data_IF_443592003009
#
_entry.id   IF_443592003009
#
_cell.length_a   1.000
_cell.length_b   1.000
_cell.length_c   1.000
_cell.angle_alpha   90.00
_cell.angle_beta   90.00
_cell.angle_gamma   90.00
#
_symmetry.space_group_name_H-M   'P 1'
#
loop_
_entity.id
_entity.type
_entity.pdbx_description
1 polymer ?
#
# COMPACT_ATOMS: atom_id res chain seq x y z
N UNK A 1 8.78 6.11 17.73
CA UNK A 1 7.43 5.10 16.57
C UNK A 1 8.13 4.84 15.76
N UNK A 2 7.68 3.57 15.02
CA UNK A 2 7.94 3.14 14.24
C UNK A 2 7.47 3.97 12.82
N UNK A 3 7.85 3.98 11.52
CA UNK A 3 7.53 4.69 10.25
C UNK A 3 6.47 3.87 9.81
N UNK A 4 5.44 4.40 9.51
CA UNK A 4 4.08 4.16 8.99
C UNK A 4 4.82 4.20 7.13
N UNK A 5 4.82 2.82 6.88
CA UNK A 5 4.88 3.27 5.26
C UNK A 5 3.55 3.00 4.47
N UNK A 6 3.60 3.41 3.03
CA UNK A 6 2.54 3.49 1.85
C UNK A 6 3.18 2.92 0.69
N UNK A 7 2.81 1.48 0.32
CA UNK A 7 2.91 1.61 -1.06
C UNK A 7 1.97 2.13 -1.83
N UNK A 8 2.11 2.71 -3.06
CA UNK A 8 1.43 3.37 -4.40
C UNK A 8 1.48 2.61 -5.22
N UNK A 9 0.44 2.12 -6.29
CA UNK A 9 0.31 1.51 -7.36
C UNK A 9 0.74 2.75 -8.65
N UNK A 10 1.44 1.97 -9.44
CA UNK A 10 2.48 2.86 -10.51
C UNK A 10 0.74 2.76 -11.85
N UNK A 11 0.04 3.10 -11.47
CA UNK A 11 -0.87 3.35 -12.26
C UNK A 11 -0.60 4.80 -13.04
N UNK A 12 -0.75 5.24 -14.56
CA UNK A 12 -0.18 6.43 -14.86
C UNK A 12 -1.24 7.59 -14.56
N UNK A 13 -1.12 8.39 -13.13
CA UNK A 13 -2.09 9.19 -13.11
C UNK A 13 -1.37 10.80 -12.81
N UNK A 14 -1.99 11.74 -12.74
CA UNK A 14 -0.96 13.07 -12.95
C UNK A 14 -0.54 12.92 -11.05
N UNK A 15 -1.23 12.76 -10.48
CA UNK A 15 -0.66 12.49 -8.99
C UNK A 15 0.52 12.07 -8.50
N UNK A 16 1.62 12.39 -8.67
CA UNK A 16 2.54 12.10 -7.78
C UNK A 16 2.93 12.87 -6.54
N UNK A 17 1.88 12.80 -5.18
CA UNK A 17 1.70 13.84 -4.53
C UNK A 17 3.11 14.02 -3.96
N UNK A 18 3.68 15.13 -3.16
CA UNK A 18 4.76 15.79 -3.30
C UNK A 18 4.94 15.08 -1.41
N UNK A 19 6.43 15.28 -1.15
CA UNK A 19 6.56 15.53 0.13
C UNK A 19 5.96 16.64 1.20
N UNK A 20 5.79 16.17 1.96
CA UNK A 20 4.31 17.32 2.20
C UNK A 20 2.94 17.52 1.86
N UNK A 21 2.68 16.95 1.29
CA UNK A 21 1.11 16.67 0.89
C UNK A 21 0.03 15.49 1.72
N UNK A 22 -0.67 15.99 1.42
CA UNK A 22 -2.48 15.32 2.16
C UNK A 22 -2.57 14.76 1.29
N UNK A 23 -2.99 13.60 1.73
CA UNK A 23 -3.41 12.38 0.78
C UNK A 23 -5.16 12.01 1.76
N UNK A 24 -6.35 11.86 1.24
CA UNK A 24 -7.08 11.36 1.18
C UNK A 24 -7.04 9.34 1.54
N UNK A 25 -7.95 8.93 2.31
CA UNK A 25 -7.57 7.39 2.62
C UNK A 25 -8.86 6.66 1.66
N UNK A 26 -7.75 6.20 0.57
CA UNK A 26 -8.44 5.15 -0.66
C UNK A 26 -7.14 3.90 0.12
N UNK A 27 -7.20 3.27 1.53
CA UNK A 27 -5.99 2.31 1.63
C UNK A 27 -6.63 1.51 2.43
N UNK A 28 -5.62 -0.15 2.00
CA UNK A 28 -6.20 -1.16 2.65
C UNK A 28 -4.78 -1.56 3.18
N UNK A 29 -4.78 -2.27 4.44
CA UNK A 29 -3.85 -2.82 4.88
C UNK A 29 -3.21 -4.19 4.18
N UNK A 30 -1.68 -4.23 3.89
CA UNK A 30 -0.78 -5.49 3.04
C UNK A 30 0.11 -5.86 3.97
N UNK A 31 -0.65 -7.56 4.64
CA UNK A 31 0.19 -8.04 5.11
C UNK A 31 1.03 -8.71 4.62
N UNK A 32 2.42 -8.91 5.20
CA UNK A 32 3.17 -9.42 4.09
C UNK A 32 3.47 -10.89 4.09
N UNK A 33 2.28 -11.60 4.39
CA UNK A 33 2.39 -12.74 4.00
C UNK A 33 1.11 -12.85 2.55
N UNK A 34 0.38 -11.56 2.36
CA UNK A 34 -0.27 -11.57 1.32
C UNK A 34 0.41 -11.34 0.57
N UNK A 35 1.39 -10.31 0.65
CA UNK A 35 1.92 -9.72 -1.21
C UNK A 35 3.16 -9.92 -0.97
N UNK A 36 4.10 -10.65 -0.58
CA UNK A 36 5.18 -10.89 -0.43
C UNK A 36 6.25 -9.94 0.00
N UNK A 37 5.84 -9.61 1.05
CA UNK A 37 6.49 -7.53 1.26
C UNK A 37 7.90 -7.72 2.11
N UNK A 38 8.95 -7.15 1.14
CA UNK A 38 10.00 -7.29 2.10
C UNK A 38 10.24 -6.30 3.24
N UNK A 39 10.36 -6.96 4.54
CA UNK A 39 10.61 -6.36 5.98
C UNK A 39 10.77 -5.40 5.88
N UNK A 40 11.25 -4.58 5.16
CA UNK A 40 11.99 -3.04 5.04
C UNK A 40 11.00 -2.24 5.11
N UNK A 41 9.64 -2.30 4.12
CA UNK A 41 8.74 -1.98 4.56
C UNK A 41 7.04 -2.32 5.63
N UNK A 42 7.73 -3.14 6.23
CA UNK A 42 6.87 -3.96 7.02
C UNK A 42 6.79 -3.23 8.26
N UNK A 43 5.79 -2.48 8.85
CA UNK A 43 6.29 -2.03 10.49
C UNK A 43 5.14 -2.63 11.00
N UNK A 44 5.38 -2.44 12.21
CA UNK A 44 4.15 -3.55 13.34
C UNK A 44 3.02 -2.20 14.18
N UNK A 45 1.95 -2.26 14.06
CA UNK A 45 0.91 -1.03 14.01
C UNK A 45 0.59 -1.15 15.19
N UNK A 46 0.15 -0.91 16.59
CA UNK A 46 -1.00 -1.09 17.34
C UNK A 46 -2.62 -0.47 16.65
N UNK A 47 -3.58 -1.32 16.70
CA UNK A 47 -5.03 -1.15 15.66
C UNK A 47 -5.92 -1.71 17.19
N UNK A 48 -6.87 -1.05 16.38
CA UNK A 48 -8.69 -1.32 16.78
C UNK A 48 -9.12 -2.05 15.80
N UNK A 49 -9.64 -3.47 15.34
CA UNK A 49 -10.25 -3.87 14.12
C UNK A 49 -11.59 -3.99 14.13
N UNK A 50 -12.05 -3.55 13.55
CA UNK A 50 -14.04 -4.17 13.59
C UNK A 50 -14.43 -4.70 12.24
N UNK A 51 -15.29 -5.07 12.79
CA UNK A 51 -15.86 -6.06 11.50
C UNK A 51 -17.06 -5.10 10.74
N UNK A 52 -17.25 -4.56 9.34
CA UNK A 52 -18.50 -4.20 9.30
C UNK A 52 -19.76 -4.59 8.14
N UNK A 53 -20.93 -5.05 8.29
CA UNK A 53 -21.68 -5.95 7.48
C UNK A 53 -22.09 -4.68 6.56
N UNK A 54 -21.95 -4.53 5.83
CA UNK A 54 -22.27 -3.70 3.87
C UNK A 54 -23.04 -4.95 3.08
N UNK A 55 -24.38 -4.65 2.37
CA UNK A 55 -25.03 -5.08 1.14
C UNK A 55 -24.58 -6.43 1.38
N UNK A 56 -25.11 -6.65 2.61
CA UNK A 56 -25.23 -8.39 3.47
C UNK A 56 -23.65 -8.93 3.32
N UNK A 57 -22.47 -8.48 3.06
CA UNK A 57 -21.16 -8.97 2.74
C UNK A 57 -20.37 -8.34 4.22
N UNK A 58 -19.15 -9.12 5.04
CA UNK A 58 -18.60 -8.62 6.30
C UNK A 58 -17.54 -8.17 5.00
N UNK A 59 -17.27 -6.85 5.69
CA UNK A 59 -16.13 -6.02 5.86
C UNK A 59 -15.36 -6.01 7.15
N UNK A 60 -13.95 -5.80 7.25
CA UNK A 60 -13.15 -5.43 8.15
C UNK A 60 -12.18 -4.09 8.30
N UNK A 61 -12.43 -3.09 9.13
CA UNK A 61 -11.99 -1.43 9.36
C UNK A 61 -10.57 -1.86 10.23
N UNK A 62 -9.71 -1.59 9.74
CA UNK A 62 -8.43 -1.42 11.14
C UNK A 62 -8.48 0.47 11.28
N UNK A 63 -8.77 0.50 13.07
CA UNK A 63 -8.28 1.76 13.29
C UNK A 63 -6.74 2.20 13.51
N UNK A 64 -6.15 2.86 12.67
CA UNK A 64 -4.85 3.41 13.17
C UNK A 64 -4.29 4.70 14.03
N UNK A 65 -5.55 4.84 14.67
CA UNK A 65 -4.91 6.67 15.51
C UNK A 65 -5.50 7.77 14.60
N UNK A 66 -5.55 8.86 15.44
CA UNK A 66 -6.01 9.99 14.68
C UNK A 66 -7.27 9.99 13.66
N UNK A 67 -8.16 9.18 14.19
CA UNK A 67 -9.32 8.82 12.95
C UNK A 67 -9.07 8.27 11.37
N UNK A 68 -7.78 7.82 11.42
CA UNK A 68 -7.66 7.18 10.42
C UNK A 68 -8.24 5.68 10.10
N UNK A 69 -8.56 5.65 9.23
CA UNK A 69 -8.52 3.99 9.30
C UNK A 69 -8.00 3.32 7.62
N UNK A 70 -8.13 1.87 6.96
CA UNK A 70 -7.57 1.50 6.60
C UNK A 70 -8.92 0.27 5.84
N UNK A 71 -9.04 -0.16 5.11
CA UNK A 71 -9.70 -1.37 4.94
C UNK A 71 -8.77 -2.64 4.94
N UNK A 72 -8.92 -3.65 5.72
CA UNK A 72 -8.00 -5.33 5.98
C UNK A 72 -8.35 -5.99 4.53
N UNK A 73 -7.82 -6.71 3.89
CA UNK A 73 -7.87 -7.83 3.35
C UNK A 73 -8.33 -9.23 3.77
N UNK A 74 -7.72 -9.52 5.22
CA UNK A 74 -7.64 -10.49 5.78
C UNK A 74 -8.62 -10.28 6.91
N UNK A 75 -9.85 -11.39 7.63
CA UNK A 75 -10.95 -11.12 8.57
C UNK A 75 -10.81 -12.16 10.02
N UNK A 76 -9.73 -12.30 9.94
CA UNK A 76 -9.46 -13.34 11.10
C UNK A 76 -9.12 -12.64 12.82
N UNK A 77 -8.99 -10.98 12.64
CA UNK A 77 -8.46 -10.16 13.44
C UNK A 77 -9.74 -9.13 13.97
N UNK A 78 -10.34 -9.40 14.91
CA UNK A 78 -11.09 -8.57 15.69
C UNK A 78 -10.84 -7.96 16.85
N UNK A 79 -11.15 -6.63 17.18
CA UNK A 79 -10.99 -6.17 18.42
C UNK A 79 -8.99 -5.17 18.57
N UNK A 80 -8.72 -5.13 19.65
CA UNK A 80 -7.60 -4.58 19.58
C UNK A 80 -6.34 -5.72 19.47
N UNK A 81 -5.21 -5.55 18.18
CA UNK A 81 -4.45 -6.45 17.75
C UNK A 81 -3.48 -5.27 17.26
N UNK A 82 -1.88 -6.35 17.09
CA UNK A 82 -0.67 -5.74 16.68
C UNK A 82 -0.86 -6.05 14.91
N UNK A 83 -0.85 -5.28 14.43
CA UNK A 83 -0.85 -5.59 12.68
C UNK A 83 0.56 -5.54 12.17
N UNK A 84 1.13 -6.45 11.83
CA UNK A 84 2.16 -6.23 10.83
C UNK A 84 2.17 -6.20 9.15
N UNK A 85 2.58 -5.31 8.72
CA UNK A 85 2.44 -4.96 7.83
C UNK A 85 3.05 -3.45 6.82
N UNK A 86 1.98 -2.62 6.16
CA UNK A 86 2.49 -1.34 5.67
C UNK A 86 0.57 -1.58 4.90
N UNK A 87 0.33 0.49 4.57
CA UNK A 87 -0.47 0.93 3.92
C UNK A 87 0.18 0.45 2.62
N UNK A 88 -1.44 0.04 1.82
CA UNK A 88 -1.19 0.09 -0.23
C UNK A 88 -2.64 1.70 -0.59
N UNK A 89 -2.29 2.33 -1.02
CA UNK A 89 -2.75 3.54 -1.24
C UNK A 89 -3.64 2.96 -3.17
N UNK A 90 -4.69 2.33 -3.25
CA UNK A 90 -5.11 2.31 -4.07
C UNK A 90 -6.76 2.87 -4.48
N UNK A 91 -6.70 3.59 -5.55
CA UNK A 91 -7.63 4.85 -5.69
C UNK A 91 -9.23 3.97 -6.29
N UNK A 92 -8.72 2.37 -6.76
CA UNK A 92 -10.36 1.82 -6.75
C UNK A 92 -10.54 0.95 -5.65
N UNK A 93 -10.18 0.91 -4.62
CA UNK A 93 -10.36 0.16 -3.31
C UNK A 93 -12.18 0.18 -3.23
N UNK A 94 -12.51 0.74 -4.43
CA UNK A 94 -14.36 0.50 -4.07
C UNK A 94 -15.01 -0.23 -5.24
N UNK A 95 -13.79 -0.79 -5.84
CA UNK A 95 -13.96 -1.87 -6.54
C UNK A 95 -14.48 -3.10 -5.56
N UNK A 96 -13.46 -3.32 -4.50
CA UNK A 96 -13.52 -4.74 -3.31
C UNK A 96 -14.24 -3.88 -2.33
N UNK A 97 -14.40 -2.83 -1.76
CA UNK A 97 -15.10 -2.52 -0.60
C UNK A 97 -16.03 -1.55 -0.71
N UNK A 98 -17.10 -1.12 -0.03
CA UNK A 98 -17.91 -0.61 0.47
C UNK A 98 -17.86 0.47 0.81
N UNK A 99 -17.38 0.08 2.32
CA UNK A 99 -16.61 0.87 3.22
C UNK A 99 -15.87 1.91 2.77
N UNK A 100 -15.66 3.37 3.60
CA UNK A 100 -14.53 4.00 2.95
C UNK A 100 -13.90 4.21 3.91
N UNK A 101 -12.76 3.81 4.08
CA UNK A 101 -11.45 4.45 4.98
C UNK A 101 -12.16 5.97 5.18
N UNK A 102 -11.53 6.69 6.31
CA UNK A 102 -11.56 8.12 6.99
C UNK A 102 -10.12 8.10 7.44
N UNK A 103 -9.87 9.91 7.71
CA UNK A 103 -9.07 10.28 8.13
C UNK A 103 -7.66 10.99 6.98
N UNK A 104 -6.68 11.11 7.53
CA UNK A 104 -5.90 11.77 6.27
C UNK A 104 -4.50 11.35 6.48
N UNK A 105 -3.32 11.34 5.51
CA UNK A 105 -2.30 10.50 5.59
C UNK A 105 -1.04 12.26 5.06
N UNK A 106 -0.06 12.38 5.79
CA UNK A 106 1.01 13.19 5.11
C UNK A 106 2.02 12.61 4.71
N UNK A 107 2.39 12.77 3.35
CA UNK A 107 3.67 12.08 3.07
C UNK A 107 4.66 12.81 3.66
N UNK A 108 5.46 12.23 4.64
CA UNK A 108 6.90 12.23 5.44
C UNK A 108 8.15 12.46 4.19
N UNK A 109 8.10 10.79 3.50
CA UNK A 109 9.29 10.71 2.51
C UNK A 109 8.71 9.73 1.77
N UNK A 110 9.83 10.10 0.74
CA UNK A 110 9.55 9.01 -0.82
C UNK A 110 10.76 8.30 -0.40
N UNK A 111 10.81 7.20 0.02
CA UNK A 111 11.80 6.61 0.51
C UNK A 111 12.46 5.21 -0.78
N UNK A 112 11.63 5.11 -1.26
CA UNK A 112 12.28 4.09 -2.49
C UNK A 112 11.12 3.73 -2.85
N UNK A 113 11.57 2.14 -3.58
CA UNK A 113 10.79 1.40 -4.34
C UNK A 113 10.47 0.06 -3.76
N UNK A 114 9.48 -0.45 -4.37
CA UNK A 114 9.54 -2.53 -4.20
C UNK A 114 10.05 -2.43 -6.15
N UNK A 115 10.62 -3.51 -6.07
CA UNK A 115 11.21 -3.54 -7.26
C UNK A 115 10.93 -5.23 -7.40
N UNK A 116 10.85 -5.92 -8.73
CA UNK A 116 10.90 -7.23 -9.16
C UNK A 116 11.68 -7.91 -10.10
N UNK A 117 12.34 -8.79 -10.23
CA UNK A 117 12.82 -8.94 -11.73
C UNK A 117 11.52 -8.94 -13.02
N UNK A 118 12.12 -8.30 -13.74
CA UNK A 118 11.44 -8.57 -14.87
C UNK A 118 11.83 -9.49 -16.13
N UNK A 119 10.85 -10.27 -17.15
CA UNK A 119 11.35 -11.18 -18.32
C UNK A 119 10.58 -10.41 -19.64
N UNK A 120 11.41 -9.91 -20.15
CA UNK A 120 10.82 -9.36 -21.51
C UNK A 120 10.26 -10.31 -22.20
N UNK A 121 9.18 -10.89 -22.67
CA UNK A 121 8.90 -12.22 -23.30
C UNK A 121 8.55 -11.30 -24.93
N UNK A 122 9.54 -11.29 -26.00
CA UNK A 122 9.07 -11.31 -27.15
C UNK A 122 7.64 -11.26 -28.05
N UNK A 123 7.09 -10.13 -28.46
CA UNK A 123 5.59 -10.51 -29.45
C UNK A 123 5.64 -10.74 -30.69
N UNK A 124 4.68 -11.37 -31.14
CA UNK A 124 4.62 -11.65 -32.71
C UNK A 124 5.32 -10.29 -33.67
N UNK A 125 5.02 -8.55 -32.90
CA UNK A 125 5.55 -7.63 -33.45
C UNK A 125 7.13 -6.92 -33.01
N UNK A 126 7.64 -6.83 -34.25
CA UNK A 126 9.15 -6.61 -33.83
C UNK A 126 9.59 -5.79 -32.84
N UNK A 127 10.48 -5.67 -32.17
CA UNK A 127 10.56 -4.64 -30.74
C UNK A 127 9.57 -4.43 -29.88
N UNK A 128 8.64 -5.23 -29.68
CA UNK A 128 7.26 -5.11 -28.92
C UNK A 128 7.61 -6.57 -27.80
N UNK A 129 7.18 -6.28 -26.56
CA UNK A 129 7.61 -7.21 -25.49
C UNK A 129 6.66 -7.31 -24.46
N UNK A 130 6.02 -8.23 -24.15
CA UNK A 130 5.15 -8.43 -23.03
C UNK A 130 5.92 -8.28 -21.71
N UNK A 131 5.32 -8.13 -20.65
CA UNK A 131 6.59 -8.19 -19.40
C UNK A 131 5.78 -9.21 -18.49
N UNK A 132 7.28 -10.28 -18.24
CA UNK A 132 6.37 -10.93 -16.86
C UNK A 132 7.20 -10.51 -15.55
N UNK A 133 7.07 -10.85 -14.50
CA UNK A 133 7.98 -10.88 -13.14
C UNK A 133 8.12 -12.52 -12.55
N UNK A 134 8.95 -12.29 -11.94
CA UNK A 134 10.01 -13.23 -11.01
C UNK A 134 10.22 -13.08 -9.97
N UNK A 135 10.65 -13.62 -8.73
CA UNK A 135 11.33 -13.76 -7.81
C UNK A 135 10.49 -13.07 -6.81
N UNK A 136 11.21 -12.57 -5.76
CA UNK A 136 10.95 -11.98 -4.79
C UNK A 136 10.93 -10.42 -4.95
N UNK A 137 9.93 -9.85 -3.75
CA UNK A 137 10.13 -8.17 -3.98
C UNK A 137 10.95 -7.96 -3.36
N UNK A 138 11.84 -6.97 -4.14
CA UNK A 138 13.51 -6.23 -2.95
C UNK A 138 12.79 -4.95 -2.92
N UNK A 139 12.96 -4.63 -1.90
CA UNK A 139 12.84 -2.80 -1.31
C UNK A 139 14.72 -2.24 -2.19
N UNK A 140 14.44 -1.59 -2.69
CA UNK A 140 15.52 -0.39 -3.02
C UNK A 140 15.13 1.15 -2.98
N UNK A 141 16.31 1.66 -2.28
CA UNK A 141 16.22 3.07 -2.08
C UNK A 141 16.18 4.05 -3.49
N UNK A 142 15.77 5.36 -3.57
CA UNK A 142 15.12 5.57 -4.54
C UNK A 142 16.22 6.10 -5.52
N UNK A 143 16.20 5.80 -6.78
CA UNK A 143 17.02 6.02 -7.88
C UNK A 143 17.63 5.06 -8.40
N UNK A 144 17.74 3.64 -7.53
CA UNK A 144 18.40 2.41 -7.46
C UNK A 144 17.72 1.44 -8.14
N UNK A 145 17.35 1.32 -9.12
CA UNK A 145 16.86 0.42 -9.84
C UNK A 145 17.68 -0.75 -10.83
N UNK A 146 18.17 -1.69 -10.53
CA UNK A 146 19.12 -2.69 -11.39
C UNK A 146 18.48 -3.53 -12.82
N UNK A 147 19.78 -3.32 -13.01
CA UNK A 147 19.36 -3.84 -14.54
C UNK A 147 18.60 -4.95 -14.52
N UNK A 148 17.51 -5.28 -15.10
CA UNK A 148 16.47 -6.10 -15.42
C UNK A 148 15.84 -6.50 -13.87
N UNK A 149 15.10 -5.78 -13.48
CA UNK A 149 14.36 -5.20 -12.90
C UNK A 149 12.96 -4.63 -13.15
N UNK A 150 12.01 -4.34 -12.62
CA UNK A 150 11.08 -3.68 -13.02
C UNK A 150 10.16 -3.06 -11.30
N UNK A 151 9.82 -1.77 -11.77
CA UNK A 151 9.23 -1.52 -10.32
C UNK A 151 7.55 -1.50 -10.39
N UNK A 152 7.69 -2.15 -9.01
CA UNK A 152 6.33 -3.06 -8.72
C UNK A 152 4.70 -1.96 -7.73
N UNK A 153 6.09 -0.97 -7.24
CA UNK A 153 5.11 -0.18 -6.02
C UNK A 153 5.91 0.75 -5.74
N UNK A 154 5.75 2.22 -5.48
CA UNK A 154 6.58 3.24 -5.18
C UNK A 154 6.06 3.11 -3.55
N UNK A 155 7.39 3.46 -2.88
CA UNK A 155 7.55 3.11 -1.31
C UNK A 155 7.68 4.53 -0.76
N UNK A 156 6.81 4.65 0.12
CA UNK A 156 6.29 6.05 1.08
C UNK A 156 6.38 5.41 2.29
N UNK A 157 7.11 6.73 3.05
CA UNK A 157 6.80 7.44 5.02
C UNK A 157 5.66 8.18 5.22
N UNK A 158 4.79 7.81 5.44
CA UNK A 158 3.80 8.42 5.89
C UNK A 158 3.37 8.61 7.61
N UNK A 159 2.64 9.88 7.94
CA UNK A 159 1.84 9.99 9.21
C UNK A 159 0.46 10.22 9.22
N UNK A 160 0.06 9.68 9.95
CA UNK A 160 -1.49 9.67 10.04
C UNK A 160 -1.80 11.02 10.71
N UNK A 161 -2.71 12.48 10.84
CA UNK A 161 -2.50 13.07 10.96
C UNK A 161 -4.23 13.57 11.04
N UNK A 162 -4.60 14.47 12.63
CA UNK A 162 -5.89 14.56 13.23
C UNK A 162 -6.16 15.48 11.93
N UNK A 163 -7.72 15.40 11.75
CA UNK A 163 -8.03 16.38 10.62
C UNK A 163 -8.74 17.61 11.36
N UNK A 164 -7.56 18.47 11.54
CA UNK A 164 -8.18 20.14 11.79
C UNK A 164 -9.39 20.11 12.18
N UNK A 165 -10.57 20.55 12.83
CA UNK A 165 -11.97 20.53 13.03
C UNK A 165 -12.12 22.22 12.64
#
# INVERSE_FOLDING_TARGET
MSQLWMLEDMEPWPDEPAVGAVCTPTTYWASPDRMDLPAQVCTEMPAWVESVTVDGLTEWVAHLGNGFTAMMGDGDLVGDVTLRGCLVWDRYLWLDFRTRPRGTLRIHDRAGLLVQRRELIPTRHPGAFSVTYSGALEYHERDSIPAGFGVRWKASIVETITSDS
#
